data_IF_656588416301
#
_entry.id   IF_656588416301
#
_cell.length_a   1.000
_cell.length_b   1.000
_cell.length_c   1.000
_cell.angle_alpha   90.00
_cell.angle_beta   90.00
_cell.angle_gamma   90.00
#
_symmetry.space_group_name_H-M   'P 1'
#
loop_
_entity.id
_entity.type
_entity.pdbx_description
1 polymer ?
#
# COMPACT_ATOMS: atom_id res chain seq x y z
N UNK A 1 -15.27 8.70 19.31
CA UNK A 1 -13.33 9.15 20.14
C UNK A 1 -12.90 8.27 20.73
N UNK A 2 -13.34 8.17 22.20
CA UNK A 2 -12.13 6.72 22.93
C UNK A 2 -12.19 5.85 22.65
N UNK A 3 -12.44 5.01 21.52
CA UNK A 3 -12.09 3.80 21.34
C UNK A 3 -11.11 4.67 20.35
N UNK A 4 -10.67 5.01 19.43
CA UNK A 4 -9.65 5.37 18.50
C UNK A 4 -8.18 6.05 19.52
N UNK A 5 -8.60 6.55 20.56
CA UNK A 5 -7.83 6.69 21.59
C UNK A 5 -7.25 5.83 22.06
N UNK A 6 -8.01 4.60 22.94
CA UNK A 6 -7.86 3.34 23.43
C UNK A 6 -6.89 2.78 21.77
N UNK A 7 -7.21 2.50 21.08
CA UNK A 7 -6.38 1.85 19.74
C UNK A 7 -5.41 2.22 19.36
N UNK A 8 -5.23 3.79 19.67
CA UNK A 8 -3.96 4.61 19.33
C UNK A 8 -2.82 4.34 20.33
N UNK A 9 -3.09 4.05 21.77
CA UNK A 9 -2.21 4.02 22.53
C UNK A 9 -1.61 2.42 22.71
N UNK A 10 -2.59 1.28 22.27
CA UNK A 10 -2.30 0.09 21.86
C UNK A 10 -0.94 -0.05 20.83
N UNK A 11 -1.26 1.08 20.07
CA UNK A 11 -0.66 1.18 18.73
C UNK A 11 1.27 1.42 19.32
N UNK A 12 0.85 2.11 20.19
CA UNK A 12 2.05 3.44 20.47
C UNK A 12 2.98 2.09 21.43
N UNK A 13 2.30 1.10 21.97
CA UNK A 13 2.59 -0.10 23.13
C UNK A 13 3.97 -0.81 22.07
N UNK A 14 3.27 -1.26 20.93
CA UNK A 14 3.50 -2.54 20.15
C UNK A 14 4.73 -1.63 19.18
N UNK A 15 4.60 -0.22 19.01
CA UNK A 15 5.47 0.35 18.63
C UNK A 15 6.38 0.33 19.25
N UNK A 16 6.49 0.84 20.92
CA UNK A 16 7.62 0.45 21.63
C UNK A 16 8.24 -0.77 21.46
N UNK A 17 7.98 -1.61 21.52
CA UNK A 17 7.90 -2.95 21.54
C UNK A 17 8.66 -3.36 20.43
N UNK A 18 8.93 -3.26 19.49
CA UNK A 18 8.91 -3.21 18.21
C UNK A 18 8.02 -4.47 17.48
N UNK A 19 6.87 -4.14 17.86
CA UNK A 19 6.13 -5.25 17.30
C UNK A 19 5.34 -4.65 15.62
N UNK A 20 5.73 -4.90 14.87
CA UNK A 20 5.57 -3.92 13.35
C UNK A 20 4.50 -4.66 13.12
N UNK A 21 4.08 -6.37 13.21
CA UNK A 21 2.84 -6.64 12.73
C UNK A 21 1.54 -6.12 13.77
N UNK A 22 1.19 -6.64 14.86
CA UNK A 22 0.24 -5.55 15.71
C UNK A 22 0.19 -4.21 15.87
N UNK A 23 1.40 -3.56 15.07
CA UNK A 23 1.24 -2.01 15.08
C UNK A 23 0.51 -1.92 13.80
N UNK A 24 0.45 -2.78 12.72
CA UNK A 24 0.29 -2.61 11.56
C UNK A 24 -1.63 -2.58 11.70
N UNK A 25 -1.77 -3.58 12.83
CA UNK A 25 -3.34 -4.04 12.87
C UNK A 25 -3.77 -2.83 13.50
N UNK A 26 -3.23 -2.39 14.46
CA UNK A 26 -4.11 -1.26 14.88
C UNK A 26 -4.07 0.06 14.13
N UNK A 27 -3.21 0.07 13.92
CA UNK A 27 -3.39 1.16 12.61
C UNK A 27 -3.89 1.61 11.81
N UNK A 28 -4.50 0.47 10.85
CA UNK A 28 -5.49 0.31 9.92
C UNK A 28 -6.86 0.12 10.99
N UNK A 29 -6.94 0.12 12.43
CA UNK A 29 -8.09 -0.04 12.56
C UNK A 29 -8.61 1.24 13.34
N UNK A 30 -7.82 2.09 13.48
CA UNK A 30 -7.47 3.51 14.16
C UNK A 30 -8.18 3.75 12.83
N UNK A 31 -7.43 3.94 11.39
CA UNK A 31 -8.41 4.41 10.46
C UNK A 31 -9.51 3.80 9.84
N UNK A 32 -10.09 2.97 10.44
CA UNK A 32 -11.17 2.67 10.40
C UNK A 32 -12.32 3.43 10.87
N UNK A 33 -12.01 3.20 11.88
CA UNK A 33 -12.47 4.16 13.31
C UNK A 33 -12.51 5.71 13.57
N UNK A 34 -11.52 6.16 12.46
CA UNK A 34 -11.65 7.58 12.57
C UNK A 34 -12.73 8.12 11.52
N UNK A 35 -13.11 6.90 10.09
CA UNK A 35 -13.65 7.09 9.03
C UNK A 35 -15.21 7.12 9.91
N UNK A 36 -15.41 6.13 10.50
CA UNK A 36 -16.31 5.48 11.10
C UNK A 36 -17.46 6.44 12.01
N UNK A 37 -16.45 6.95 12.62
CA UNK A 37 -16.83 8.05 13.46
C UNK A 37 -17.06 9.43 12.98
N UNK A 38 -17.16 9.57 11.93
CA UNK A 38 -18.02 10.86 11.00
C UNK A 38 -19.11 10.25 10.93
N UNK A 39 -19.48 9.40 10.64
CA UNK A 39 -21.08 9.01 10.71
C UNK A 39 -21.75 9.34 9.40
N UNK A 40 -20.97 9.39 8.60
CA UNK A 40 -20.84 9.13 6.73
C UNK A 40 -20.89 7.84 6.12
N UNK A 41 -21.49 7.04 6.22
CA UNK A 41 -21.69 5.45 5.80
C UNK A 41 -20.85 5.80 3.79
N UNK A 42 -21.04 6.75 3.09
CA UNK A 42 -20.45 7.26 2.00
C UNK A 42 -19.57 7.41 2.10
N UNK A 43 -18.93 8.40 2.47
CA UNK A 43 -17.23 8.42 3.11
C UNK A 43 -16.66 7.29 3.91
N UNK A 44 -16.91 6.75 4.40
CA UNK A 44 -16.35 4.99 5.22
C UNK A 44 -16.07 4.06 4.13
N UNK A 45 -17.39 4.45 3.04
CA UNK A 45 -17.24 3.18 1.80
C UNK A 45 -16.10 3.70 0.80
N UNK A 46 -16.10 5.15 0.56
CA UNK A 46 -15.07 5.76 -0.24
C UNK A 46 -13.78 5.02 0.10
N UNK A 47 -13.57 5.32 1.46
CA UNK A 47 -12.74 4.94 2.18
C UNK A 47 -11.84 3.55 2.15
N UNK A 48 -12.69 2.39 2.29
CA UNK A 48 -12.17 0.83 1.92
C UNK A 48 -11.99 0.98 0.49
N UNK A 49 -12.73 1.28 -0.58
CA UNK A 49 -12.09 1.62 -2.29
C UNK A 49 -10.67 2.27 -2.17
N UNK A 50 -10.49 3.10 -1.53
CA UNK A 50 -9.17 3.55 -1.88
C UNK A 50 -8.25 2.53 -0.80
N UNK A 51 -8.36 2.25 0.33
CA UNK A 51 -7.82 1.65 0.87
C UNK A 51 -7.17 0.00 -0.04
N UNK A 52 -7.98 -0.79 -0.67
CA UNK A 52 -7.83 -1.62 -1.30
C UNK A 52 -7.11 -1.12 -2.47
N UNK A 53 -6.42 -0.43 -2.89
CA UNK A 53 -5.82 0.03 -4.04
C UNK A 53 -4.55 0.06 -3.66
N UNK A 54 -4.65 1.31 -2.14
CA UNK A 54 -2.96 1.21 -1.55
C UNK A 54 -2.52 0.07 -0.82
N UNK A 55 -3.26 -0.81 -0.26
CA UNK A 55 -3.05 -1.87 0.73
C UNK A 55 -1.67 -2.47 0.85
N UNK A 56 -1.06 -2.86 -0.45
CA UNK A 56 0.15 -2.59 -0.45
C UNK A 56 1.23 -1.98 0.08
N UNK A 57 1.17 -0.80 -0.01
CA UNK A 57 1.65 -0.04 0.02
C UNK A 57 2.00 0.27 1.78
N UNK A 58 0.94 0.21 2.21
CA UNK A 58 0.30 0.85 3.61
C UNK A 58 0.99 -0.92 4.49
N UNK A 59 0.37 -1.65 4.08
CA UNK A 59 0.70 -3.04 4.84
C UNK A 59 1.51 -4.10 5.00
N UNK A 60 1.85 -4.10 3.31
CA UNK A 60 2.61 -5.23 3.38
C UNK A 60 4.04 -5.07 2.75
N UNK A 61 4.38 -3.95 2.13
CA UNK A 61 5.41 -3.56 2.15
C UNK A 61 6.46 -2.84 3.28
N UNK A 62 7.46 -3.48 3.31
CA UNK A 62 8.57 -3.21 4.06
C UNK A 62 8.71 -1.98 4.71
N UNK A 63 9.29 -1.34 5.99
CA UNK A 63 9.23 0.24 6.03
C UNK A 63 10.35 0.29 6.64
N UNK A 64 11.14 1.45 5.93
CA UNK A 64 12.43 1.96 6.79
C UNK A 64 11.97 2.24 8.22
N UNK A 65 12.77 2.09 8.80
CA UNK A 65 12.94 2.60 10.40
C UNK A 65 12.16 4.20 10.24
N UNK A 66 12.93 4.76 9.50
CA UNK A 66 12.51 6.41 9.20
C UNK A 66 11.22 6.48 8.70
N UNK A 67 10.57 5.48 7.74
CA UNK A 67 9.02 5.71 7.57
C UNK A 67 7.69 5.56 8.85
N UNK A 68 8.73 4.81 9.49
CA UNK A 68 7.65 4.01 10.84
C UNK A 68 7.81 5.09 11.47
N UNK A 69 9.09 5.59 11.97
CA UNK A 69 9.11 6.73 12.41
C UNK A 69 8.16 8.20 12.41
N UNK A 70 8.53 8.34 11.43
CA UNK A 70 7.22 9.37 10.65
C UNK A 70 5.78 9.19 11.14
N UNK A 71 5.60 7.92 10.34
CA UNK A 71 3.96 7.28 10.47
C UNK A 71 3.57 7.44 12.02
N UNK A 72 4.46 7.20 13.25
CA UNK A 72 4.24 6.89 14.33
C UNK A 72 3.90 8.91 14.55
N UNK A 73 4.54 9.66 13.96
CA UNK A 73 4.56 11.11 14.72
C UNK A 73 3.61 11.66 13.99
N UNK A 74 3.10 11.57 12.62
CA UNK A 74 1.96 11.91 11.95
C UNK A 74 0.73 11.15 12.48
N UNK A 75 0.55 9.97 13.05
CA UNK A 75 -0.62 9.77 14.14
C UNK A 75 -0.84 10.02 15.36
N UNK A 76 0.44 10.55 16.16
CA UNK A 76 -0.01 11.19 17.32
C UNK A 76 -0.53 12.23 17.26
N UNK A 77 -0.22 13.08 16.36
CA UNK A 77 -0.62 14.79 15.53
C UNK A 77 -2.12 14.40 15.20
N UNK A 78 -2.61 13.53 14.20
CA UNK A 78 -3.83 13.33 14.61
C UNK A 78 -4.88 12.94 15.26
N UNK A 79 -3.93 12.37 16.44
CA UNK A 79 -5.04 11.69 17.80
C UNK A 79 -5.10 13.46 18.64
N UNK A 80 -3.88 14.17 17.86
CA UNK A 80 -4.07 15.47 19.07
C UNK A 80 -5.15 16.53 18.45
N UNK A 81 -5.23 16.47 16.72
CA UNK A 81 -6.34 16.93 16.09
C UNK A 81 -7.88 16.73 16.59
N UNK A 82 -7.91 15.28 16.39
CA UNK A 82 -8.98 14.44 16.93
C UNK A 82 -9.52 15.21 18.40
N UNK A 83 -8.90 15.05 19.26
CA UNK A 83 -9.28 15.25 20.24
C UNK A 83 -9.55 16.98 20.64
N UNK A 84 -8.67 17.85 19.93
CA UNK A 84 -9.39 19.21 19.81
C UNK A 84 -10.61 19.56 18.91
N UNK A 85 -11.32 18.48 18.12
CA UNK A 85 -12.03 18.07 17.21
C UNK A 85 -11.40 19.47 16.35
N UNK A 86 -10.40 19.23 15.67
CA UNK A 86 -10.02 20.28 14.73
C UNK A 86 -10.47 19.58 13.53
N UNK A 87 -11.51 19.35 12.47
CA UNK A 87 -11.64 19.08 10.99
C UNK A 87 -10.80 19.26 10.77
N UNK A 88 -10.43 20.54 9.72
CA UNK A 88 -9.31 21.08 8.81
C UNK A 88 -8.29 20.56 9.26
N UNK A 89 -7.86 20.92 10.35
CA UNK A 89 -6.32 19.69 10.50
C UNK A 89 -6.02 18.80 10.75
N UNK A 90 -7.08 17.84 10.96
CA UNK A 90 -6.95 16.50 11.03
C UNK A 90 -7.61 16.12 9.50
N UNK A 91 -8.24 16.74 8.34
CA UNK A 91 -7.84 16.54 7.01
C UNK A 91 -6.76 17.06 6.32
N UNK A 92 -6.06 18.11 6.57
CA UNK A 92 -4.90 18.25 6.23
C UNK A 92 -3.60 17.09 6.65
N UNK A 93 -3.72 16.81 7.77
CA UNK A 93 -2.72 16.05 8.38
C UNK A 93 -2.74 14.13 7.53
N UNK A 94 -4.29 13.67 7.33
CA UNK A 94 -4.95 12.79 6.76
C UNK A 94 -4.01 12.77 5.38
N UNK A 95 -4.24 13.76 4.31
CA UNK A 95 -3.92 14.05 3.15
C UNK A 95 -2.27 14.07 3.44
N UNK A 96 -1.52 14.67 4.04
CA UNK A 96 0.16 14.52 4.29
C UNK A 96 0.40 13.18 4.38
N UNK A 97 -0.34 12.10 5.30
CA UNK A 97 0.56 11.01 5.57
C UNK A 97 0.15 10.21 4.67
N UNK A 98 -0.80 10.31 3.69
CA UNK A 98 -1.20 9.30 2.59
C UNK A 98 -0.34 9.72 1.60
N UNK A 99 -0.25 10.80 1.33
CA UNK A 99 0.50 11.76 -0.20
C UNK A 99 2.32 11.58 0.39
N UNK A 100 2.50 11.49 1.77
CA UNK A 100 4.19 12.01 2.12
C UNK A 100 4.28 10.18 2.59
N UNK A 101 3.86 9.48 3.61
CA UNK A 101 3.86 8.68 3.83
C UNK A 101 3.96 7.51 3.50
N UNK A 102 2.57 7.16 2.49
CA UNK A 102 2.44 5.79 2.14
C UNK A 102 2.93 6.14 0.47
N UNK A 103 2.83 7.07 -0.07
CA UNK A 103 3.57 7.24 -1.33
C UNK A 103 5.01 7.27 -1.35
N UNK A 104 5.60 7.60 -0.14
CA UNK A 104 6.96 7.77 -0.13
C UNK A 104 7.72 6.15 -0.02
N UNK A 105 7.35 5.50 1.00
CA UNK A 105 7.10 3.88 0.83
C UNK A 105 6.78 2.93 -0.61
N UNK A 106 6.58 3.96 -1.43
CA UNK A 106 5.86 3.23 -2.80
C UNK A 106 6.70 3.79 -3.80
N UNK A 107 7.53 5.05 -3.50
CA UNK A 107 8.45 5.38 -4.40
C UNK A 107 9.91 4.66 -4.47
N UNK A 108 10.25 4.25 -2.90
CA UNK A 108 11.40 4.22 -2.40
C UNK A 108 11.52 2.26 -3.00
N UNK A 109 10.43 1.45 -2.53
CA UNK A 109 10.25 0.03 -3.16
C UNK A 109 10.58 0.30 -4.93
N UNK A 110 9.83 0.81 -5.69
CA UNK A 110 10.23 0.97 -6.81
C UNK A 110 11.37 1.23 -7.25
N UNK A 111 12.20 2.24 -6.73
CA UNK A 111 13.37 2.55 -7.23
C UNK A 111 14.31 1.49 -6.70
N UNK A 112 14.07 0.73 -5.66
CA UNK A 112 14.61 -0.97 -4.74
C UNK A 112 14.42 -1.76 -6.02
N UNK A 113 12.61 -2.07 -6.31
CA UNK A 113 13.09 -3.47 -7.65
C UNK A 113 13.91 -2.85 -9.27
N UNK A 114 13.66 -1.23 -9.29
CA UNK A 114 14.24 -1.04 -10.56
C UNK A 114 16.20 -1.52 -10.70
N UNK A 115 16.34 -1.07 -9.53
CA UNK A 115 17.75 -1.28 -9.14
C UNK A 115 18.39 -2.34 -8.99
N UNK A 116 17.34 -3.09 -8.77
CA UNK A 116 18.02 -4.83 -8.85
C UNK A 116 17.87 -5.44 -10.09
N UNK A 117 17.05 -5.19 -10.84
CA UNK A 117 16.68 -5.50 -12.40
C UNK A 117 17.74 -4.87 -13.46
N UNK A 118 18.34 -3.81 -12.89
CA UNK A 118 19.20 -3.33 -13.30
C UNK A 118 20.54 -3.93 -13.22
N UNK A 119 20.69 -4.27 -12.03
CA UNK A 119 21.68 -4.71 -11.56
C UNK A 119 22.11 -6.02 -12.32
N UNK A 120 20.83 -7.41 -12.26
CA UNK A 120 20.67 -8.43 -12.42
C UNK A 120 21.21 -8.70 -14.27
N UNK A 121 20.93 -7.50 -15.34
CA UNK A 121 20.93 -7.20 -16.96
C UNK A 121 22.29 -6.95 -16.33
N UNK A 122 23.43 -6.03 -15.56
CA UNK A 122 24.53 -5.85 -15.88
C UNK A 122 25.23 -7.11 -16.01
N UNK A 123 24.65 -7.81 -15.05
CA UNK A 123 25.36 -9.37 -14.82
C UNK A 123 25.15 -10.36 -15.81
N UNK A 124 24.34 -10.27 -16.55
CA UNK A 124 24.08 -11.25 -17.38
C UNK A 124 24.92 -10.69 -19.15
N UNK A 125 25.55 -9.83 -19.03
CA UNK A 125 26.42 -9.43 -20.78
C UNK A 125 27.72 -9.61 -19.95
N UNK A 126 27.93 -10.69 -19.18
CA UNK A 126 29.27 -10.76 -19.37
C UNK A 126 30.01 -12.26 -19.99
N UNK A 127 29.08 -12.83 -21.16
CA UNK A 127 29.55 -13.77 -21.89
C UNK A 127 28.62 -13.48 -23.41
N UNK A 128 29.22 -13.14 -24.15
CA UNK A 128 29.17 -12.72 -26.02
C UNK A 128 30.20 -12.60 -26.19
N UNK A 129 30.94 -14.01 -26.12
CA UNK A 129 31.73 -14.31 -27.57
C UNK A 129 31.07 -14.55 -28.41
N UNK A 130 30.88 -13.70 -29.86
CA UNK A 130 31.05 -13.80 -31.23
C UNK A 130 30.85 -14.73 -31.89
N UNK A 131 29.41 -15.05 -32.31
CA UNK A 131 29.08 -15.35 -33.43
C UNK A 131 27.97 -15.26 -33.88
N UNK A 132 27.13 -14.56 -34.99
CA UNK A 132 25.66 -14.59 -35.25
C UNK A 132 26.02 -15.74 -36.85
N UNK A 133 24.61 -15.84 -37.81
CA UNK A 133 23.10 -15.72 -37.66
C UNK A 133 22.26 -17.08 -37.37
N UNK A 134 21.30 -16.63 -37.35
CA UNK A 134 20.17 -17.43 -37.91
C UNK A 134 18.99 -16.70 -37.20
N UNK A 135 18.24 -16.23 -38.43
CA UNK A 135 16.82 -15.54 -38.70
C UNK A 135 15.49 -16.91 -39.16
N UNK A 136 15.18 -17.69 -38.47
CA UNK A 136 13.86 -18.17 -38.39
C UNK A 136 13.38 -18.10 -37.06
N UNK A 137 11.71 -17.58 -37.40
CA UNK A 137 10.84 -16.94 -36.47
C UNK A 137 10.08 -18.25 -37.04
N UNK A 138 9.03 -18.88 -35.61
CA UNK A 138 8.03 -19.53 -36.16
C UNK A 138 6.98 -18.95 -35.68
N UNK A 139 5.98 -18.94 -36.87
CA UNK A 139 4.27 -18.44 -36.58
C UNK A 139 3.84 -19.33 -35.67
N UNK A 140 3.27 -19.23 -34.93
CA UNK A 140 2.36 -19.69 -33.93
C UNK A 140 1.07 -20.14 -35.03
N UNK A 141 0.48 -21.22 -34.74
CA UNK A 141 -0.23 -22.10 -35.25
C UNK A 141 -1.38 -21.50 -34.58
N UNK A 142 -2.80 -20.51 -35.63
CA UNK A 142 -4.33 -20.11 -34.74
C UNK A 142 -4.90 -21.27 -34.11
N UNK A 143 -5.15 -20.68 -33.06
CA UNK A 143 -5.76 -21.74 -32.04
C UNK A 143 -7.31 -21.39 -32.62
N UNK A 144 -8.15 -22.55 -32.79
CA UNK A 144 -9.20 -22.87 -33.03
C UNK A 144 -10.20 -22.38 -32.00
N UNK A 145 -10.96 -21.12 -32.32
CA UNK A 145 -12.23 -20.77 -31.54
C UNK A 145 -13.05 -21.71 -31.27
N UNK A 146 -13.54 -22.51 -30.23
CA UNK A 146 -14.59 -23.21 -29.68
C UNK A 146 -16.06 -22.55 -30.30
N UNK A 147 -16.97 -23.31 -30.79
CA UNK A 147 -18.60 -23.16 -31.06
C UNK A 147 -19.32 -22.92 -29.72
N UNK A 148 -20.25 -21.69 -30.16
CA UNK A 148 -20.72 -21.50 -28.55
C UNK A 148 -22.42 -22.61 -28.58
N UNK A 149 -21.75 -23.67 -27.35
CA UNK A 149 -23.39 -24.16 -26.70
C UNK A 149 -24.47 -23.40 -27.09
N UNK A 150 -25.63 -23.90 -27.58
CA UNK A 150 -26.89 -23.28 -27.68
C UNK A 150 -27.67 -23.90 -26.50
N UNK A 151 -28.14 -22.93 -25.51
CA UNK A 151 -28.98 -23.83 -24.20
C UNK A 151 -30.19 -23.68 -24.87
N UNK A 152 -31.34 -24.38 -24.42
CA UNK A 152 -32.37 -24.54 -24.67
C UNK A 152 -33.21 -24.26 -23.81
N UNK A 153 -34.53 -23.07 -24.31
CA UNK A 153 -35.20 -22.55 -22.96
C UNK A 153 -36.52 -23.24 -23.10
N UNK A 154 -36.91 -23.56 -21.67
CA UNK A 154 -38.17 -23.95 -20.73
C UNK A 154 -38.09 -22.78 -20.01
#
# INVERSE_FOLDING_TARGET
>A
MAQVRALHDQMMAHYRAGDEPAYLKLNRRIHDATFELAGNATLASFYQQVLTRIHACRFVMRKSPEHWRRAVAEHEQMIAALEARDGPRLSKLLEEHVTGTTVGIAREFIARESAAEGAGRRQGTGAASAAGPDIALPIPARRAVGRPRKIPAE
#
